data_IF_952073942577
#
_entry.id   IF_952073942577
#
_cell.length_a   1.000
_cell.length_b   1.000
_cell.length_c   1.000
_cell.angle_alpha   90.00
_cell.angle_beta   90.00
_cell.angle_gamma   90.00
#
_symmetry.space_group_name_H-M   'P 1'
#
loop_
_entity.id
_entity.type
_entity.pdbx_description
1 polymer ?
#
# COMPACT_ATOMS: atom_id res chain seq x y z
N UNK A 1 -53.26 48.82 2.46
CA UNK A 1 -52.82 48.54 4.09
C UNK A 1 -52.25 47.00 3.95
N UNK A 2 -51.08 47.05 4.60
CA UNK A 2 -50.11 46.40 4.76
C UNK A 2 -49.29 46.04 3.53
N UNK A 3 -48.19 46.49 3.23
CA UNK A 3 -46.42 45.85 2.37
C UNK A 3 -46.57 44.88 3.46
N UNK A 4 -45.74 44.18 2.87
CA UNK A 4 -44.39 43.34 3.69
C UNK A 4 -43.66 42.81 2.64
N UNK A 5 -42.26 44.03 1.87
CA UNK A 5 -41.63 43.41 1.34
C UNK A 5 -40.22 42.33 2.07
N UNK A 6 -40.11 41.39 1.80
CA UNK A 6 -38.26 40.69 1.58
C UNK A 6 -37.80 39.48 0.96
N UNK A 7 -37.47 40.15 -0.24
CA UNK A 7 -36.26 39.32 -0.79
C UNK A 7 -34.99 39.76 -0.59
N UNK A 8 -34.20 38.87 -0.27
CA UNK A 8 -32.67 38.65 -0.19
C UNK A 8 -31.73 37.42 -0.92
N UNK A 9 -31.66 38.12 -2.26
CA UNK A 9 -30.20 37.81 -2.87
C UNK A 9 -28.91 37.74 -2.44
N UNK A 10 -28.31 36.67 -1.61
CA UNK A 10 -26.90 37.23 -1.79
C UNK A 10 -25.93 36.67 -2.63
N UNK A 11 -25.40 37.67 -3.32
CA UNK A 11 -24.62 37.60 -4.08
C UNK A 11 -22.64 38.00 -3.65
N UNK A 12 -21.91 36.93 -3.35
CA UNK A 12 -20.85 37.65 -2.77
C UNK A 12 -19.44 37.78 -3.39
N UNK A 13 -19.10 39.08 -3.52
CA UNK A 13 -17.88 39.38 -4.17
C UNK A 13 -16.96 39.29 -3.05
N UNK A 14 -15.62 38.87 -3.14
CA UNK A 14 -14.84 39.22 -2.66
C UNK A 14 -13.27 40.08 -2.94
N UNK A 15 -13.52 41.55 -2.23
CA UNK A 15 -12.70 42.44 -2.16
C UNK A 15 -11.15 42.86 -0.89
N UNK A 16 -10.41 42.68 -1.29
CA UNK A 16 -9.21 43.09 -0.66
C UNK A 16 -8.47 43.44 0.28
N UNK A 17 -7.80 43.44 1.43
CA UNK A 17 -7.16 44.07 2.21
C UNK A 17 -6.46 43.36 3.20
N UNK A 18 -4.73 43.80 3.55
CA UNK A 18 -3.85 43.38 4.27
C UNK A 18 -3.68 44.26 5.01
N UNK A 19 -2.67 44.17 6.54
CA UNK A 19 -1.37 43.14 6.61
C UNK A 19 -1.12 43.95 7.86
N UNK A 20 -0.08 42.79 8.59
CA UNK A 20 0.35 43.27 10.24
C UNK A 20 -0.11 42.07 11.34
N UNK A 21 0.57 41.47 12.88
CA UNK A 21 1.91 40.91 12.58
C UNK A 21 2.49 40.57 13.92
N UNK A 22 2.91 39.32 14.03
CA UNK A 22 3.62 39.41 14.83
C UNK A 22 2.83 38.55 16.53
N UNK A 23 3.61 37.31 17.50
CA UNK A 23 4.91 36.63 17.62
C UNK A 23 3.90 35.25 17.97
N UNK A 24 5.61 34.72 18.46
CA UNK A 24 5.62 33.18 19.28
C UNK A 24 5.33 33.28 21.07
N UNK A 25 4.83 32.14 21.65
CA UNK A 25 5.72 31.56 21.89
C UNK A 25 5.02 29.92 22.30
N UNK A 26 5.66 28.69 22.64
CA UNK A 26 6.48 27.93 22.83
C UNK A 26 5.99 27.15 24.12
N UNK A 27 5.70 26.26 24.40
CA UNK A 27 6.30 25.18 25.65
C UNK A 27 6.28 23.99 25.17
N UNK A 28 7.53 23.18 25.32
CA UNK A 28 7.97 21.66 25.30
C UNK A 28 7.04 21.07 26.63
N UNK A 29 6.97 19.49 26.11
CA UNK A 29 6.61 18.47 26.71
C UNK A 29 7.18 17.11 26.01
N UNK A 30 8.02 16.44 26.59
CA UNK A 30 8.51 15.14 25.95
C UNK A 30 8.13 13.81 26.11
N UNK A 31 8.33 13.22 25.49
CA UNK A 31 7.47 11.57 24.96
C UNK A 31 8.50 10.84 25.92
N UNK A 32 7.90 9.66 26.73
CA UNK A 32 8.35 8.99 26.87
C UNK A 32 8.56 7.40 26.56
N UNK A 33 9.91 7.02 26.44
CA UNK A 33 10.51 5.43 26.67
C UNK A 33 9.67 4.74 25.96
N UNK A 34 10.12 3.82 24.94
CA UNK A 34 10.92 2.85 24.25
C UNK A 34 10.39 1.89 24.41
N UNK A 35 10.18 0.65 23.68
CA UNK A 35 9.99 -0.48 23.43
C UNK A 35 10.87 -1.14 22.05
N UNK A 36 11.39 -0.90 21.68
CA UNK A 36 11.96 -1.84 20.58
C UNK A 36 13.46 -2.56 20.95
N UNK A 37 13.53 -4.27 21.02
CA UNK A 37 14.83 -4.42 21.12
C UNK A 37 16.38 -4.34 20.27
N UNK A 38 16.81 -4.11 20.63
CA UNK A 38 18.52 -4.16 20.58
C UNK A 38 19.01 -4.98 20.06
N UNK A 39 19.97 -5.03 19.08
CA UNK A 39 20.77 -6.35 18.45
C UNK A 39 22.38 -6.64 19.03
N UNK A 40 22.41 -7.13 19.50
CA UNK A 40 24.14 -7.47 19.71
C UNK A 40 24.79 -8.19 19.07
N UNK A 41 26.05 -8.43 19.20
CA UNK A 41 27.01 -8.01 18.13
C UNK A 41 27.64 -9.99 18.47
N UNK A 42 28.32 -10.47 17.25
CA UNK A 42 29.08 -11.15 17.35
C UNK A 42 30.60 -10.73 17.19
N UNK A 43 31.73 -10.37 18.20
CA UNK A 43 33.18 -10.75 18.00
C UNK A 43 33.91 -12.10 17.77
N UNK A 44 34.97 -12.26 17.38
CA UNK A 44 35.38 -13.42 17.08
C UNK A 44 35.95 -14.40 18.18
N UNK A 45 36.05 -15.60 17.67
CA UNK A 45 36.89 -16.93 18.09
C UNK A 45 37.08 -16.91 19.81
N UNK A 46 36.47 -18.20 20.36
CA UNK A 46 37.56 -19.09 20.89
C UNK A 46 36.97 -20.52 21.16
N UNK A 47 37.65 -21.87 20.65
CA UNK A 47 37.09 -22.86 20.45
C UNK A 47 36.97 -23.07 21.53
N UNK A 48 36.05 -24.53 21.63
CA UNK A 48 35.87 -24.98 22.86
C UNK A 48 35.36 -26.30 22.48
N UNK A 49 36.21 -27.69 22.66
CA UNK A 49 35.66 -28.95 22.89
C UNK A 49 34.27 -29.35 23.24
N UNK A 50 33.59 -29.83 22.76
CA UNK A 50 32.10 -30.73 23.14
C UNK A 50 32.29 -32.52 23.43
N UNK A 51 33.22 -32.42 24.44
CA UNK A 51 32.65 -33.97 25.31
C UNK A 51 31.45 -33.70 26.03
N UNK A 52 30.53 -34.01 25.71
CA UNK A 52 29.58 -34.51 26.76
C UNK A 52 27.75 -35.05 26.46
N UNK A 53 27.99 -36.30 26.87
CA UNK A 53 27.53 -37.08 26.86
C UNK A 53 26.01 -36.71 27.44
N UNK A 54 24.59 -37.10 26.83
CA UNK A 54 23.17 -37.20 27.24
C UNK A 54 22.93 -38.73 27.54
N UNK A 55 23.21 -38.91 28.72
CA UNK A 55 22.70 -40.18 29.41
C UNK A 55 21.00 -39.85 29.55
N UNK A 56 20.51 -41.02 29.60
CA UNK A 56 18.75 -41.35 29.59
C UNK A 56 18.27 -42.13 30.97
N UNK A 57 17.70 -41.67 31.63
CA UNK A 57 17.48 -42.24 33.34
C UNK A 57 16.78 -43.96 33.14
N UNK A 58 17.16 -44.45 33.80
CA UNK A 58 16.88 -46.29 33.84
C UNK A 58 16.38 -45.85 35.75
N UNK A 59 15.13 -45.98 34.98
CA UNK A 59 13.79 -46.83 36.32
C UNK A 59 12.76 -46.79 35.65
N UNK A 60 11.86 -47.82 34.71
CA UNK A 60 11.03 -48.97 35.22
C UNK A 60 11.83 -50.18 34.66
N UNK A 61 11.42 -51.11 35.56
CA UNK A 61 11.87 -52.55 35.51
C UNK A 61 12.64 -53.26 37.06
N UNK A 62 12.39 -52.94 38.14
CA UNK A 62 12.85 -53.29 39.08
C UNK A 62 11.32 -54.15 39.55
N UNK A 63 10.66 -54.87 39.66
CA UNK A 63 10.02 -55.10 40.66
C UNK A 63 9.31 -57.18 39.42
N UNK A 64 9.88 -58.35 40.35
CA UNK A 64 9.78 -59.56 40.32
C UNK A 64 10.68 -60.01 39.51
N UNK A 65 11.96 -59.94 40.25
CA UNK A 65 12.39 -61.40 39.87
C UNK A 65 12.19 -62.21 41.20
N UNK A 66 11.17 -63.56 41.48
CA UNK A 66 11.52 -64.16 42.45
C UNK A 66 11.59 -65.12 41.55
N UNK A 67 12.73 -66.10 42.36
CA UNK A 67 13.27 -67.18 41.61
C UNK A 67 12.35 -68.74 41.60
N UNK A 68 12.43 -69.32 41.20
CA UNK A 68 13.03 -70.80 41.43
C UNK A 68 12.67 -71.70 40.00
N UNK A 69 13.86 -72.54 39.82
CA UNK A 69 14.09 -73.63 38.21
C UNK A 69 12.70 -74.28 38.06
N UNK A 70 12.78 -75.14 36.60
CA UNK A 70 12.44 -76.43 36.36
C UNK A 70 11.44 -76.37 35.76
N UNK A 71 11.39 -76.95 34.45
CA UNK A 71 10.44 -77.49 33.75
C UNK A 71 9.39 -76.47 33.09
N UNK A 72 8.70 -76.19 32.24
CA UNK A 72 7.80 -75.62 30.75
C UNK A 72 7.47 -74.88 30.37
N UNK A 73 8.73 -73.82 30.02
CA UNK A 73 8.97 -72.76 28.89
C UNK A 73 9.69 -73.37 27.45
N UNK A 74 9.49 -74.38 27.09
CA UNK A 74 10.11 -74.82 25.85
C UNK A 74 9.19 -75.04 24.72
N UNK A 75 8.22 -74.75 24.55
CA UNK A 75 7.19 -74.86 23.41
C UNK A 75 6.00 -73.39 23.18
N UNK A 76 6.49 -71.98 23.94
CA UNK A 76 6.13 -70.99 23.94
C UNK A 76 7.04 -70.36 23.04
N UNK A 77 8.19 -70.20 23.10
CA UNK A 77 9.56 -69.71 22.52
C UNK A 77 9.87 -69.86 20.98
N UNK A 78 9.19 -70.36 20.26
CA UNK A 78 9.44 -70.81 18.77
C UNK A 78 8.08 -69.68 18.23
N UNK A 79 7.23 -69.20 18.45
CA UNK A 79 6.22 -68.40 18.04
C UNK A 79 6.72 -67.47 18.00
N UNK A 80 7.10 -66.11 19.10
CA UNK A 80 7.56 -65.25 19.38
C UNK A 80 8.77 -64.53 18.69
N UNK A 81 9.79 -66.10 18.40
CA UNK A 81 10.78 -66.24 17.61
C UNK A 81 10.66 -65.53 16.02
N UNK A 82 9.31 -66.33 15.48
CA UNK A 82 9.32 -66.85 14.36
C UNK A 82 8.74 -65.23 13.74
N UNK A 83 7.46 -64.83 14.72
CA UNK A 83 6.97 -63.65 14.64
C UNK A 83 7.57 -62.13 14.62
N UNK A 84 8.92 -62.39 15.44
CA UNK A 84 10.00 -61.56 15.35
C UNK A 84 11.00 -61.13 14.72
N UNK A 85 11.21 -62.45 13.55
CA UNK A 85 11.89 -62.72 12.46
C UNK A 85 11.08 -61.79 11.35
N UNK A 86 10.05 -62.29 11.44
CA UNK A 86 9.07 -61.64 10.41
C UNK A 86 8.79 -60.37 10.57
N UNK A 87 8.86 -59.70 11.67
CA UNK A 87 8.52 -58.09 12.26
C UNK A 87 9.98 -57.33 11.28
N UNK A 88 10.88 -57.86 12.18
CA UNK A 88 12.38 -57.33 11.67
C UNK A 88 12.33 -57.31 10.44
N UNK A 89 12.28 -58.70 9.69
CA UNK A 89 12.20 -58.92 7.95
C UNK A 89 11.37 -57.86 7.28
N UNK A 90 10.09 -57.49 7.76
CA UNK A 90 9.19 -57.00 6.83
C UNK A 90 9.10 -55.40 7.30
N UNK A 91 10.05 -54.81 8.45
CA UNK A 91 10.74 -53.34 8.77
C UNK A 91 12.03 -53.29 7.91
N UNK A 92 12.49 -53.98 7.75
CA UNK A 92 14.33 -54.33 7.23
C UNK A 92 13.93 -53.96 5.52
N UNK A 93 12.66 -55.00 5.43
CA UNK A 93 12.26 -54.83 3.45
C UNK A 93 11.56 -53.50 3.20
N UNK A 94 10.64 -52.64 4.27
CA UNK A 94 9.61 -52.02 3.95
C UNK A 94 10.57 -50.71 4.09
N UNK A 95 11.91 -50.53 4.93
CA UNK A 95 12.83 -49.53 5.09
C UNK A 95 14.07 -49.19 3.72
N UNK A 96 14.05 -50.50 3.23
CA UNK A 96 14.61 -50.80 1.82
C UNK A 96 13.78 -50.47 0.38
N UNK A 97 12.72 -50.75 0.50
CA UNK A 97 11.79 -50.07 -0.62
C UNK A 97 11.63 -48.98 -0.41
N UNK A 98 11.63 -48.29 0.72
CA UNK A 98 11.35 -46.49 1.04
C UNK A 98 12.66 -46.25 0.22
N UNK A 99 14.22 -46.39 0.62
CA UNK A 99 15.06 -46.14 0.51
C UNK A 99 15.30 -46.44 -1.19
N UNK A 100 14.89 -47.16 -1.78
CA UNK A 100 15.07 -47.50 -3.07
C UNK A 100 13.82 -46.79 -3.96
N UNK A 101 12.70 -46.28 -3.74
CA UNK A 101 11.54 -45.42 -4.18
C UNK A 101 11.86 -44.03 -4.38
N UNK A 102 12.49 -43.71 -3.10
CA UNK A 102 13.28 -42.26 -2.92
C UNK A 102 14.29 -41.92 -3.81
N UNK A 103 15.30 -43.20 -3.56
CA UNK A 103 16.63 -43.08 -4.96
C UNK A 103 16.18 -42.60 -6.16
N UNK A 104 14.93 -43.68 -6.73
CA UNK A 104 14.69 -43.10 -7.82
C UNK A 104 13.94 -41.80 -8.18
N UNK A 105 13.43 -41.07 -7.56
CA UNK A 105 13.15 -40.19 -7.61
C UNK A 105 14.67 -38.37 -7.63
N UNK A 106 15.72 -39.59 -7.52
CA UNK A 106 16.67 -38.11 -7.76
C UNK A 106 17.19 -37.36 -6.18
N UNK A 107 16.64 -38.25 -4.93
CA UNK A 107 16.71 -37.59 -3.80
C UNK A 107 18.05 -38.62 -3.42
N UNK A 108 19.37 -38.08 -2.94
CA UNK A 108 20.78 -38.94 -2.51
C UNK A 108 20.39 -39.19 -1.20
N UNK A 109 21.19 -40.54 -1.11
CA UNK A 109 21.28 -41.00 0.31
C UNK A 109 22.09 -40.18 1.41
N UNK A 110 22.84 -38.68 0.86
CA UNK A 110 23.50 -38.26 2.16
C UNK A 110 21.69 -37.17 2.46
N UNK A 111 21.12 -36.46 1.60
CA UNK A 111 19.75 -35.83 2.24
C UNK A 111 19.07 -36.58 2.85
N UNK A 112 18.70 -37.99 3.00
CA UNK A 112 18.03 -38.82 3.99
C UNK A 112 18.93 -38.92 5.09
N UNK A 113 20.27 -39.06 5.26
CA UNK A 113 20.75 -38.85 6.77
C UNK A 113 20.73 -37.47 7.13
N UNK A 114 20.99 -36.58 6.24
CA UNK A 114 20.71 -35.43 6.86
C UNK A 114 19.50 -34.95 7.57
N UNK A 115 18.60 -35.05 6.79
CA UNK A 115 17.23 -34.94 7.23
C UNK A 115 16.32 -35.71 8.31
N UNK A 116 16.79 -37.21 8.27
CA UNK A 116 16.38 -37.97 9.32
C UNK A 116 16.42 -37.68 10.38
N UNK A 117 17.06 -37.22 11.11
CA UNK A 117 17.68 -36.66 12.93
C UNK A 117 16.37 -35.29 13.02
N UNK A 118 16.34 -34.33 11.75
CA UNK A 118 15.45 -33.07 11.79
C UNK A 118 13.94 -33.93 12.09
N UNK A 119 13.64 -34.55 11.12
CA UNK A 119 11.96 -35.54 11.49
C UNK A 119 12.05 -36.18 12.76
N UNK A 120 12.97 -36.33 13.25
CA UNK A 120 13.13 -37.19 14.77
C UNK A 120 13.00 -36.24 15.92
N UNK A 121 13.54 -35.05 15.38
CA UNK A 121 14.05 -33.48 16.71
C UNK A 121 11.86 -32.92 16.09
N UNK A 122 11.38 -33.47 15.19
CA UNK A 122 10.03 -32.79 15.20
C UNK A 122 9.55 -31.49 13.82
N UNK A 123 10.33 -31.61 13.46
CA UNK A 123 10.36 -31.09 12.31
C UNK A 123 9.70 -31.63 11.54
N UNK A 124 8.19 -30.68 10.97
CA UNK A 124 7.41 -31.23 10.18
C UNK A 124 7.49 -30.56 8.69
N UNK A 125 8.16 -29.55 8.30
CA UNK A 125 8.38 -28.67 7.52
C UNK A 125 8.96 -29.14 6.32
N UNK A 126 8.55 -29.40 5.26
CA UNK A 126 9.66 -29.66 3.75
C UNK A 126 9.91 -28.52 3.42
N UNK A 127 9.91 -26.93 3.75
CA UNK A 127 10.49 -26.23 3.16
C UNK A 127 12.31 -25.91 3.84
N UNK A 128 12.91 -25.57 2.98
CA UNK A 128 14.05 -24.99 2.99
C UNK A 128 14.31 -24.03 4.29
N UNK A 129 15.45 -24.36 4.85
CA UNK A 129 15.61 -23.38 6.44
C UNK A 129 16.24 -21.70 5.47
N UNK A 130 15.77 -21.06 6.29
CA UNK A 130 16.29 -19.53 5.81
C UNK A 130 18.51 -19.77 5.64
N UNK A 131 18.40 -19.79 4.24
CA UNK A 131 19.40 -19.81 3.90
C UNK A 131 20.31 -17.93 3.92
N UNK A 132 21.95 -18.65 4.60
CA UNK A 132 23.08 -17.20 4.40
C UNK A 132 22.83 -16.88 3.25
N UNK A 133 22.05 -15.91 2.53
CA UNK A 133 22.46 -14.97 1.12
C UNK A 133 23.15 -14.37 1.26
N UNK A 134 24.07 -14.18 -0.05
CA UNK A 134 25.42 -12.87 -0.31
C UNK A 134 25.13 -11.82 0.74
N UNK A 135 25.66 -11.18 1.49
CA UNK A 135 25.78 -10.24 2.23
C UNK A 135 25.18 -8.85 1.36
N UNK A 136 24.04 -8.18 1.60
CA UNK A 136 23.94 -6.83 0.88
C UNK A 136 24.51 -5.74 1.56
N UNK A 137 25.94 -6.13 1.84
CA UNK A 137 26.64 -5.00 2.43
C UNK A 137 27.21 -3.91 2.01
N UNK A 138 26.15 -3.55 0.55
CA UNK A 138 26.41 -1.68 0.12
C UNK A 138 25.43 -0.54 0.66
N UNK A 139 24.79 -1.80 1.80
CA UNK A 139 23.45 -0.81 2.40
C UNK A 139 24.80 -0.60 3.69
N UNK A 140 24.75 0.51 4.38
CA UNK A 140 24.71 0.94 5.61
C UNK A 140 23.60 1.88 5.69
N UNK A 141 23.78 1.88 7.46
CA UNK A 141 22.11 2.84 7.93
C UNK A 141 22.76 4.64 7.92
N UNK A 142 23.70 4.54 7.58
CA UNK A 142 24.51 5.84 7.22
C UNK A 142 24.25 6.45 5.80
N UNK A 143 24.05 5.03 5.10
CA UNK A 143 23.68 6.52 3.69
C UNK A 143 22.28 6.06 3.35
N UNK A 144 21.31 4.93 4.17
CA UNK A 144 20.12 5.45 3.90
C UNK A 144 19.61 6.14 4.59
N UNK A 145 20.24 6.85 6.08
CA UNK A 145 20.19 8.02 6.85
C UNK A 145 20.50 9.12 5.68
N UNK A 146 21.77 9.57 5.20
CA UNK A 146 21.96 10.50 4.32
C UNK A 146 21.05 10.50 2.92
N UNK A 147 20.74 9.61 2.63
CA UNK A 147 19.65 9.79 1.46
C UNK A 147 18.32 10.23 2.03
N UNK A 148 17.74 9.84 3.57
CA UNK A 148 16.27 10.61 3.97
C UNK A 148 16.90 11.91 3.81
N UNK A 149 17.60 12.23 4.71
CA UNK A 149 18.00 13.91 5.05
C UNK A 149 18.21 14.71 3.48
N UNK A 150 18.31 14.21 2.42
CA UNK A 150 18.27 14.40 1.24
C UNK A 150 16.85 14.93 0.87
N UNK A 151 16.40 13.68 0.64
CA UNK A 151 14.88 13.75 0.68
C UNK A 151 14.08 15.22 1.19
N UNK A 152 14.28 15.00 2.85
CA UNK A 152 14.03 15.83 3.28
C UNK A 152 13.92 17.32 2.97
N UNK A 153 14.88 17.36 2.59
CA UNK A 153 15.45 19.04 2.08
C UNK A 153 14.89 19.44 0.86
N UNK A 154 14.97 18.44 -0.13
CA UNK A 154 14.29 18.52 -1.72
C UNK A 154 13.50 17.14 -1.91
N UNK A 155 12.38 17.35 -1.67
CA UNK A 155 11.26 15.71 -2.32
C UNK A 155 11.22 16.04 -3.75
N UNK A 156 11.65 16.74 -4.29
CA UNK A 156 11.62 16.73 -5.91
C UNK A 156 13.10 15.98 -6.37
N UNK A 157 13.77 15.79 -6.06
CA UNK A 157 15.18 15.36 -6.31
C UNK A 157 14.77 13.81 -6.98
N UNK A 158 15.56 13.85 -8.11
CA UNK A 158 15.56 12.57 -9.29
C UNK A 158 16.75 11.33 -8.52
N UNK A 159 15.99 10.40 -8.64
CA UNK A 159 16.46 9.24 -8.67
C UNK A 159 18.11 9.16 -8.72
N UNK A 160 18.34 9.46 -9.97
CA UNK A 160 19.69 9.94 -10.80
C UNK A 160 20.97 10.96 -9.70
N UNK A 161 20.19 11.57 -9.17
CA UNK A 161 21.01 12.96 -8.49
C UNK A 161 21.28 12.28 -7.39
N UNK A 162 20.71 11.74 -6.87
CA UNK A 162 20.73 10.80 -5.52
C UNK A 162 21.98 9.64 -5.44
N UNK A 163 21.75 8.75 -6.68
CA UNK A 163 22.52 8.35 -7.09
C UNK A 163 24.03 9.08 -7.01
N UNK A 164 24.04 10.26 -7.74
CA UNK A 164 25.20 11.07 -8.07
C UNK A 164 26.10 11.31 -6.83
N UNK A 165 25.15 11.71 -6.12
CA UNK A 165 25.15 12.74 -4.75
C UNK A 165 25.96 11.69 -3.81
N UNK A 166 25.35 9.84 -3.77
CA UNK A 166 25.76 9.25 -2.26
C UNK A 166 26.78 8.20 -3.48
N UNK A 167 26.94 8.52 -4.72
CA UNK A 167 28.11 7.21 -5.51
C UNK A 167 27.71 5.88 -5.26
N UNK A 168 25.63 5.34 -4.80
CA UNK A 168 25.59 4.74 -5.52
C UNK A 168 24.94 4.50 -7.03
N UNK A 169 24.51 2.72 -7.34
CA UNK A 169 23.95 2.48 -8.46
C UNK A 169 22.20 3.03 -8.26
N UNK A 170 21.59 3.47 -9.45
CA UNK A 170 20.27 4.03 -9.61
C UNK A 170 19.14 3.30 -9.09
N UNK A 171 19.67 1.85 -9.06
CA UNK A 171 18.89 0.91 -8.45
C UNK A 171 18.41 0.40 -7.05
N UNK A 172 19.96 0.98 -6.70
CA UNK A 172 20.24 0.80 -5.37
C UNK A 172 19.88 1.58 -4.45
N UNK A 173 19.38 3.17 -4.78
CA UNK A 173 18.61 3.96 -4.30
C UNK A 173 17.00 3.67 -4.42
N UNK A 174 16.64 3.68 -5.78
CA UNK A 174 14.95 2.93 -5.68
C UNK A 174 14.93 2.17 -5.09
N UNK A 175 16.16 0.96 -4.67
CA UNK A 175 15.53 -0.43 -3.31
C UNK A 175 15.52 0.30 -1.70
N UNK A 176 16.59 1.16 -1.42
CA UNK A 176 16.29 1.80 -0.32
C UNK A 176 15.67 3.14 -0.15
N UNK A 177 14.82 3.47 -1.34
CA UNK A 177 13.64 4.15 -1.38
C UNK A 177 12.41 3.37 -1.03
N UNK A 178 12.22 2.77 -1.63
CA UNK A 178 10.83 1.73 -1.59
C UNK A 178 11.13 0.70 -0.45
N UNK A 179 11.85 -0.47 0.14
CA UNK A 179 12.29 -0.99 0.79
C UNK A 179 12.75 -0.64 1.95
N UNK A 180 13.40 0.64 2.54
CA UNK A 180 13.96 0.85 3.80
C UNK A 180 13.41 1.73 3.83
N UNK A 181 12.90 2.81 3.76
CA UNK A 181 12.29 4.64 3.80
C UNK A 181 11.10 4.70 3.22
N UNK A 182 10.53 3.29 2.90
CA UNK A 182 8.94 3.42 2.01
C UNK A 182 8.32 4.15 1.93
N UNK A 183 8.88 5.44 0.60
CA UNK A 183 8.59 6.41 0.35
C UNK A 183 8.27 6.52 -1.08
N UNK A 184 7.34 6.88 -1.56
CA UNK A 184 6.91 6.80 -3.04
C UNK A 184 7.28 8.38 -3.61
N UNK A 185 7.44 8.67 -4.75
CA UNK A 185 7.49 9.64 -5.66
C UNK A 185 5.91 9.49 -5.96
N UNK A 186 4.90 10.81 -6.26
CA UNK A 186 3.64 10.61 -6.32
C UNK A 186 3.89 12.47 -7.12
N UNK A 187 2.90 12.48 -8.21
CA UNK A 187 2.37 13.52 -8.84
C UNK A 187 1.78 13.98 -8.28
N UNK A 188 1.50 15.34 -8.08
CA UNK A 188 0.88 16.40 -7.18
C UNK A 188 -0.67 16.74 -8.31
N UNK A 189 -1.50 16.62 -6.97
CA UNK A 189 -2.66 16.70 -7.51
C UNK A 189 -2.73 18.17 -8.18
N UNK A 190 -3.36 18.59 -9.19
CA UNK A 190 -3.65 19.89 -9.83
C UNK A 190 -5.05 20.44 -9.13
N UNK A 191 -4.85 21.42 -8.38
CA UNK A 191 -6.23 22.12 -7.75
C UNK A 191 -6.48 23.83 -8.11
N UNK A 192 -7.17 23.75 -8.56
CA UNK A 192 -7.64 25.41 -9.26
C UNK A 192 -7.08 26.48 -8.75
N UNK A 193 -6.71 26.95 -7.44
CA UNK A 193 -6.66 27.72 -6.80
C UNK A 193 -5.95 27.11 -5.56
N UNK A 194 -4.53 28.07 -5.31
CA UNK A 194 -4.19 27.98 -3.84
C UNK A 194 -4.87 29.00 -2.61
N UNK A 195 -5.57 28.35 -1.66
CA UNK A 195 -6.85 28.93 -0.74
C UNK A 195 -6.26 29.75 0.35
N UNK A 196 -6.21 31.43 0.29
CA UNK A 196 -5.84 31.56 1.69
C UNK A 196 -6.65 31.62 2.92
N UNK A 197 -5.98 31.82 4.19
CA UNK A 197 -6.63 31.02 5.37
C UNK A 197 -8.20 31.21 5.24
N UNK A 198 -8.65 32.67 5.04
CA UNK A 198 -9.86 33.47 4.94
C UNK A 198 -10.64 32.50 3.96
N UNK A 199 -10.01 31.97 2.66
CA UNK A 199 -11.30 31.36 2.13
C UNK A 199 -11.47 30.04 2.44
N UNK A 200 -10.34 29.49 2.86
CA UNK A 200 -10.57 28.32 3.62
C UNK A 200 -11.73 28.21 4.81
N UNK A 201 -11.89 29.46 5.56
CA UNK A 201 -12.52 29.32 6.74
C UNK A 201 -13.98 29.53 6.15
N UNK A 202 -14.28 30.54 5.56
CA UNK A 202 -15.70 31.20 4.87
C UNK A 202 -15.92 29.59 4.31
N UNK A 203 -15.46 28.91 3.49
CA UNK A 203 -15.49 27.72 2.65
C UNK A 203 -16.42 26.47 4.12
N UNK A 204 -15.43 26.47 5.23
CA UNK A 204 -16.03 25.79 6.36
C UNK A 204 -17.20 26.46 6.85
N UNK A 205 -17.21 27.20 7.12
CA UNK A 205 -18.48 28.03 7.86
C UNK A 205 -19.59 27.98 6.64
N UNK A 206 -19.57 28.31 5.71
CA UNK A 206 -20.96 27.99 4.78
C UNK A 206 -20.79 26.64 4.62
N UNK A 207 -20.26 25.89 4.11
CA UNK A 207 -20.64 24.30 4.55
C UNK A 207 -20.97 23.60 5.57
N UNK A 208 -20.47 24.18 6.54
CA UNK A 208 -21.61 23.95 7.82
C UNK A 208 -22.76 24.26 8.36
N UNK A 209 -23.31 25.62 7.44
CA UNK A 209 -24.30 26.25 7.31
C UNK A 209 -25.28 25.31 6.48
N UNK A 210 -24.82 24.85 5.32
CA UNK A 210 -25.13 24.12 4.50
C UNK A 210 -26.12 22.60 4.87
N UNK A 211 -24.47 22.10 5.22
CA UNK A 211 -24.53 20.64 6.22
C UNK A 211 -26.17 21.03 7.58
N UNK A 212 -26.09 21.76 7.91
CA UNK A 212 -27.37 22.06 9.26
C UNK A 212 -28.70 23.03 7.98
N UNK A 213 -28.58 22.91 7.47
CA UNK A 213 -29.83 22.92 6.85
C UNK A 213 -30.18 21.80 6.07
N UNK A 214 -29.44 21.14 5.55
CA UNK A 214 -29.62 19.82 4.23
C UNK A 214 -30.27 18.61 5.68
N UNK A 215 -29.41 18.91 7.12
CA UNK A 215 -29.51 17.99 8.05
C UNK A 215 -31.00 17.71 8.87
N UNK A 216 -31.76 19.11 8.38
CA UNK A 216 -33.17 19.63 9.38
C UNK A 216 -34.11 18.64 8.46
N UNK A 217 -34.20 18.92 6.63
CA UNK A 217 -35.05 18.44 5.89
C UNK A 217 -34.14 17.76 4.49
N UNK A 218 -33.29 17.14 4.56
CA UNK A 218 -32.66 17.34 3.26
C UNK A 218 -33.56 16.53 1.92
N UNK A 219 -34.81 15.94 1.86
CA UNK A 219 -35.78 16.07 0.83
C UNK A 219 -36.21 17.73 0.20
N UNK A 220 -36.66 18.20 0.98
CA UNK A 220 -36.89 19.91 0.85
C UNK A 220 -35.85 20.05 0.49
N UNK A 221 -34.77 20.11 1.27
CA UNK A 221 -33.55 20.96 0.98
C UNK A 221 -33.50 20.31 -0.50
N UNK A 222 -33.36 19.48 -1.07
CA UNK A 222 -32.92 19.10 -2.30
C UNK A 222 -33.74 19.66 -3.69
N UNK A 223 -35.08 19.19 -3.51
CA UNK A 223 -35.98 19.52 -3.93
C UNK A 223 -36.39 21.23 -4.12
N UNK A 224 -35.85 22.18 -3.43
CA UNK A 224 -35.65 23.69 -3.64
C UNK A 224 -34.07 24.43 -4.66
N UNK A 225 -33.22 23.19 -4.49
CA UNK A 225 -31.75 23.61 -5.01
C UNK A 225 -31.95 23.65 -6.42
N UNK A 226 -32.06 24.71 -7.02
CA UNK A 226 -31.55 24.53 -8.36
C UNK A 226 -30.20 25.20 -8.34
N UNK A 227 -29.43 25.17 -8.90
CA UNK A 227 -27.96 25.71 -9.57
C UNK A 227 -28.43 25.69 -11.70
N UNK A 228 -26.63 26.19 -11.27
CA UNK A 228 -26.38 26.63 -12.87
C UNK A 228 -24.77 26.75 -12.68
N UNK A 229 -24.32 26.24 -13.94
CA UNK A 229 -22.98 26.76 -14.13
C UNK A 229 -22.31 26.78 -15.78
N UNK A 230 -21.88 27.01 -16.29
CA UNK A 230 -21.05 27.40 -17.90
C UNK A 230 -20.33 26.94 -18.11
N UNK A 231 -20.25 26.05 -19.62
CA UNK A 231 -19.10 25.18 -19.81
C UNK A 231 -18.63 25.45 -21.09
N UNK A 232 -17.77 25.83 -21.77
CA UNK A 232 -17.04 25.22 -23.13
C UNK A 232 -17.12 23.97 -23.33
N UNK A 233 -18.11 24.25 -24.47
CA UNK A 233 -18.36 22.49 -25.48
C UNK A 233 -17.18 22.87 -26.83
N UNK A 234 -16.48 22.40 -26.73
CA UNK A 234 -15.64 22.31 -28.38
C UNK A 234 -16.17 21.05 -29.38
N UNK A 235 -16.61 21.64 -30.46
CA UNK A 235 -16.88 20.70 -31.82
C UNK A 235 -16.12 19.14 -31.52
N UNK A 236 -14.49 19.52 -31.64
CA UNK A 236 -13.63 18.30 -31.46
C UNK A 236 -12.68 18.30 -30.14
N UNK A 237 -12.60 17.65 -29.26
CA UNK A 237 -11.58 17.56 -28.57
C UNK A 237 -10.34 16.48 -28.92
N UNK A 238 -9.15 17.09 -29.32
CA UNK A 238 -8.29 15.71 -29.15
C UNK A 238 -8.04 15.08 -28.22
N UNK A 239 -7.91 13.72 -28.92
CA UNK A 239 -6.91 13.04 -27.65
C UNK A 239 -5.85 13.28 -27.21
N UNK A 240 -5.89 12.45 -25.75
CA UNK A 240 -4.80 13.20 -24.77
C UNK A 240 -3.41 12.06 -24.98
N UNK A 241 -2.34 12.79 -24.52
CA UNK A 241 -0.79 12.13 -25.06
C UNK A 241 -1.22 10.33 -23.87
N UNK A 242 -1.89 10.35 -22.94
CA UNK A 242 -2.44 9.47 -22.21
C UNK A 242 -3.21 8.17 -23.13
N UNK A 243 -3.98 8.66 -23.74
CA UNK A 243 -5.54 8.01 -24.69
C UNK A 243 -4.51 7.56 -25.97
N UNK A 244 -3.85 8.54 -26.06
CA UNK A 244 -2.66 8.11 -27.92
C UNK A 244 -1.97 6.89 -27.19
N UNK A 245 -1.75 6.20 -26.54
CA UNK A 245 -0.58 5.59 -25.84
C UNK A 245 -0.50 4.11 -26.56
N UNK A 246 0.25 3.61 -27.72
CA UNK A 246 0.06 2.63 -28.58
C UNK A 246 0.88 1.51 -28.39
N UNK A 247 1.37 0.47 -28.14
CA UNK A 247 1.90 -0.96 -28.08
C UNK A 247 2.91 -0.67 -29.42
N UNK A 248 4.07 -0.93 -29.47
CA UNK A 248 4.89 -0.75 -30.32
C UNK A 248 6.22 -2.04 -30.00
N UNK A 249 6.75 -2.65 -31.08
CA UNK A 249 7.38 -3.31 -30.88
C UNK A 249 8.71 -3.18 -30.13
N UNK A 250 9.62 -4.05 -30.16
CA UNK A 250 11.04 -3.32 -29.18
C UNK A 250 12.03 -3.12 -30.30
N UNK A 251 12.29 -1.90 -30.35
CA UNK A 251 13.23 -1.32 -31.29
C UNK A 251 12.80 -0.39 -31.52
N UNK A 252 11.23 -0.62 -32.07
CA UNK A 252 10.41 0.33 -32.69
C UNK A 252 10.27 2.05 -33.03
N UNK A 253 10.33 3.00 -33.57
CA UNK A 253 10.34 4.12 -33.22
C UNK A 253 8.76 4.58 -32.76
N UNK A 254 9.04 5.07 -31.61
CA UNK A 254 7.48 5.68 -30.99
C UNK A 254 6.86 6.39 -32.41
N UNK A 255 5.44 6.50 -32.45
CA UNK A 255 4.31 7.18 -33.42
C UNK A 255 5.02 8.49 -33.12
N UNK A 256 4.70 9.14 -34.69
CA UNK A 256 4.65 10.57 -34.03
C UNK A 256 3.42 11.29 -34.37
N UNK A 257 2.67 11.80 -33.62
CA UNK A 257 1.80 12.48 -33.65
C UNK A 257 1.74 14.12 -33.06
N UNK A 258 1.33 14.92 -34.28
CA UNK A 258 0.95 16.66 -34.51
C UNK A 258 0.59 16.68 -33.40
N UNK A 259 0.65 17.72 -32.19
CA UNK A 259 0.40 18.64 -31.57
C UNK A 259 -0.76 18.92 -32.20
N UNK A 260 -2.18 18.76 -31.32
CA UNK A 260 -3.46 19.59 -32.25
C UNK A 260 -3.85 20.27 -31.05
N UNK A 261 -4.04 21.33 -30.95
CA UNK A 261 -4.74 22.60 -30.22
C UNK A 261 -6.44 22.11 -30.12
N UNK A 262 -7.10 22.61 -28.92
CA UNK A 262 -8.85 22.69 -29.12
C UNK A 262 -9.59 23.21 -30.67
N UNK A 263 -10.05 22.86 -31.09
CA UNK A 263 -11.19 23.67 -31.81
C UNK A 263 -11.22 25.11 -31.52
N UNK A 264 -11.18 25.95 -32.42
CA UNK A 264 -11.15 27.26 -32.20
C UNK A 264 -12.60 27.44 -32.52
N UNK A 265 -13.89 26.27 -32.80
CA UNK A 265 -14.90 26.35 -32.88
C UNK A 265 -15.37 25.55 -31.42
N UNK A 266 -16.33 26.25 -30.57
CA UNK A 266 -16.65 26.24 -29.48
C UNK A 266 -17.69 26.89 -29.00
N UNK A 267 -18.48 26.28 -28.48
CA UNK A 267 -19.94 26.77 -27.75
C UNK A 267 -19.99 27.05 -26.21
N UNK A 268 -20.33 27.94 -26.20
CA UNK A 268 -20.38 28.25 -24.39
C UNK A 268 -21.99 28.35 -23.88
N UNK A 269 -22.23 27.12 -23.60
CA UNK A 269 -23.61 26.51 -22.75
C UNK A 269 -23.84 26.97 -21.20
N UNK A 270 -24.79 27.27 -21.24
CA UNK A 270 -25.41 27.53 -19.67
C UNK A 270 -26.29 26.57 -19.20
N UNK A 271 -25.82 25.73 -18.27
CA UNK A 271 -26.79 24.45 -17.91
C UNK A 271 -27.65 24.52 -16.57
N UNK A 272 -28.86 24.76 -16.51
CA UNK A 272 -29.56 25.11 -15.15
C UNK A 272 -30.23 23.44 -14.43
N UNK A 273 -29.73 22.96 -13.60
CA UNK A 273 -30.31 21.52 -13.06
C UNK A 273 -30.90 21.72 -11.59
N UNK A 274 -31.35 20.89 -11.70
CA UNK A 274 -32.07 20.23 -10.03
C UNK A 274 -32.07 18.74 -9.11
N UNK A 275 -32.54 18.56 -8.62
CA UNK A 275 -32.15 17.10 -8.14
C UNK A 275 -32.50 16.21 -8.72
N UNK A 276 -33.55 16.70 -9.66
CA UNK A 276 -34.44 15.92 -10.85
C UNK A 276 -33.65 15.50 -11.94
N UNK A 277 -33.18 16.42 -12.69
CA UNK A 277 -32.43 16.95 -13.98
C UNK A 277 -31.95 17.82 -14.73
N UNK A 278 -31.61 18.25 -15.41
CA UNK A 278 -31.55 19.38 -16.78
C UNK A 278 -33.37 20.00 -16.35
N UNK A 279 -33.20 21.38 -16.08
CA UNK A 279 -34.20 22.34 -16.74
C UNK A 279 -34.45 23.09 -17.79
N UNK A 280 -33.11 23.80 -18.05
CA UNK A 280 -32.91 24.51 -18.94
C UNK A 280 -31.55 23.99 -19.32
N UNK A 281 -30.86 24.56 -20.75
CA UNK A 281 -29.80 24.49 -21.40
C UNK A 281 -29.73 26.04 -22.69
N UNK A 282 -29.41 26.85 -22.10
CA UNK A 282 -28.68 28.09 -23.20
C UNK A 282 -27.81 27.95 -23.98
N UNK A 283 -27.20 28.28 -25.15
CA UNK A 283 -26.24 28.11 -26.02
C UNK A 283 -25.84 29.90 -26.48
N UNK A 284 -25.05 29.83 -25.91
CA UNK A 284 -24.09 31.55 -26.37
C UNK A 284 -24.07 31.94 -27.58
N UNK A 285 -24.60 32.09 -28.49
CA UNK A 285 -23.51 32.27 -29.76
C UNK A 285 -22.47 32.64 -29.83
N UNK A 286 -21.47 31.99 -30.91
CA UNK A 286 -20.12 32.51 -31.41
C UNK A 286 -20.12 33.96 -31.16
N UNK A 287 -19.20 33.95 -30.19
CA UNK A 287 -18.05 35.86 -30.27
C UNK A 287 -19.14 36.74 -29.58
N UNK A 288 -20.08 35.93 -28.86
CA UNK A 288 -20.55 37.02 -27.95
C UNK A 288 -20.13 36.40 -26.06
N UNK A 289 -20.07 37.44 -25.28
CA UNK A 289 -19.25 37.19 -24.04
C UNK A 289 -21.12 37.09 -23.07
N UNK A 290 -21.06 36.35 -21.73
CA UNK A 290 -21.90 36.15 -20.89
C UNK A 290 -21.77 37.33 -20.07
N UNK A 291 -22.62 38.58 -20.29
CA UNK A 291 -23.63 39.86 -19.65
C UNK A 291 -23.96 39.03 -18.66
N UNK A 292 -24.09 40.43 -17.78
CA UNK A 292 -25.14 40.35 -16.67
C UNK A 292 -26.74 40.63 -17.23
N UNK A 293 -26.53 41.69 -18.55
CA UNK A 293 -27.46 41.75 -18.80
C UNK A 293 -27.98 40.12 -19.76
N UNK A 294 -27.45 39.49 -20.32
CA UNK A 294 -27.51 38.42 -20.75
C UNK A 294 -28.50 37.33 -19.60
N UNK A 295 -27.90 37.31 -18.67
CA UNK A 295 -28.15 36.31 -17.49
C UNK A 295 -29.17 37.08 -16.19
N UNK A 296 -29.61 38.15 -16.41
CA UNK A 296 -30.90 38.59 -15.61
C UNK A 296 -32.21 38.00 -16.73
N UNK A 297 -31.91 38.43 -18.34
CA UNK A 297 -32.78 37.83 -19.49
C UNK A 297 -32.84 36.62 -19.32
N UNK A 298 -31.98 35.41 -18.95
CA UNK A 298 -32.09 34.16 -19.04
C UNK A 298 -32.79 33.82 -17.83
N UNK A 299 -32.37 34.76 -16.54
CA UNK A 299 -33.57 33.63 -15.04
C UNK A 299 -34.80 34.78 -15.64
N UNK A 300 -34.87 35.54 -16.33
CA UNK A 300 -36.73 36.21 -16.43
C UNK A 300 -37.18 35.08 -17.22
N UNK A 301 -36.53 34.68 -17.84
CA UNK A 301 -37.70 33.39 -18.56
C UNK A 301 -37.86 32.22 -17.55
N UNK A 302 -37.54 32.38 -16.42
CA UNK A 302 -38.04 31.19 -15.11
C UNK A 302 -38.84 32.02 -14.13
N UNK A 303 -39.68 33.43 -14.51
CA UNK A 303 -40.18 33.83 -14.00
C UNK A 303 -41.71 33.44 -14.82
N UNK A 304 -42.22 32.53 -14.40
CA UNK A 304 -43.57 32.25 -15.35
C UNK A 304 -44.43 32.66 -13.78
N UNK A 305 -45.37 33.30 -14.20
CA UNK A 305 -46.97 33.71 -13.50
C UNK A 305 -47.88 32.76 -12.85
#
# INVERSE_FOLDING_TARGET
MKRSDHAWSTVVTSGWGSPMSTSASRLHVTPNVSNRRRPCRIGPTQTVDLTERCTVPANILNRLNLATNSVAITSALNNYSILLLIWNFAIVSFAKNIIITISMGGITASFIRNFLPEFRCGRTSTSDAERSGRPKEVITPEIVDKIHEMILDDRRMKVRELAHAVGISTERVHHILHEYLDIRKLSPRWVSRLLTLDHKRNRVTTSKECLAMFSRNPDEFLRRFVTVDETWIHHNTPETKEQSKQWVSRGERGPRKAKQSLSANKAMATVFWDARGVIHIDYLEKGKTITGEYYSKLLDRFDVD
#
